data_IF_600707510870
#
_entry.id   IF_600707510870
#
_cell.length_a   1.000
_cell.length_b   1.000
_cell.length_c   1.000
_cell.angle_alpha   90.00
_cell.angle_beta   90.00
_cell.angle_gamma   90.00
#
_symmetry.space_group_name_H-M   'P 1'
#
loop_
_entity.id
_entity.type
_entity.pdbx_description
1 polymer ?
#
# COMPACT_ATOMS: atom_id res chain seq x y z
N UNK A 1 12.53 2.64 -15.07
CA UNK A 1 13.51 3.08 -15.90
C UNK A 1 13.53 4.63 -15.14
N UNK A 2 14.42 5.96 -15.41
CA UNK A 2 14.48 6.76 -14.77
C UNK A 2 13.30 8.15 -15.32
N UNK A 3 12.69 7.82 -16.13
CA UNK A 3 11.42 7.89 -16.75
C UNK A 3 9.61 7.81 -15.31
N UNK A 4 9.67 7.04 -15.38
CA UNK A 4 8.96 6.27 -14.60
C UNK A 4 8.89 6.88 -12.88
N UNK A 5 8.44 8.19 -13.06
CA UNK A 5 7.81 8.83 -11.98
C UNK A 5 6.93 8.29 -10.99
N UNK A 6 5.80 7.76 -11.66
CA UNK A 6 4.24 7.75 -11.76
C UNK A 6 3.75 6.05 -10.77
N UNK A 7 5.11 5.74 -10.53
CA UNK A 7 4.99 3.88 -10.22
C UNK A 7 4.40 3.98 -9.03
N UNK A 8 3.74 2.69 -8.97
CA UNK A 8 2.77 2.29 -7.56
C UNK A 8 3.49 0.78 -7.38
N UNK A 9 4.32 0.84 -6.35
CA UNK A 9 4.78 -0.59 -5.92
C UNK A 9 3.63 -1.56 -4.86
N UNK A 10 3.31 -2.93 -5.83
CA UNK A 10 2.64 -3.60 -4.62
C UNK A 10 3.50 -4.51 -4.43
N UNK A 11 3.48 -5.04 -3.25
CA UNK A 11 4.84 -6.00 -2.59
C UNK A 11 4.12 -6.97 -1.73
N UNK A 12 5.29 -7.85 -1.51
CA UNK A 12 4.55 -8.90 -1.12
C UNK A 12 4.86 -9.17 0.93
N UNK A 13 5.22 -7.87 1.20
CA UNK A 13 5.58 -7.30 2.36
C UNK A 13 4.94 -6.77 3.36
N UNK A 14 5.32 -6.78 4.61
CA UNK A 14 3.67 -6.19 5.36
C UNK A 14 4.17 -4.72 5.91
N UNK A 15 3.03 -4.01 6.11
CA UNK A 15 3.01 -2.40 6.25
C UNK A 15 3.15 -1.93 7.62
N UNK A 16 3.88 -2.89 8.63
CA UNK A 16 3.87 -2.38 10.34
C UNK A 16 5.40 -1.27 10.23
N UNK A 17 5.51 -0.90 11.02
CA UNK A 17 6.64 0.09 11.41
C UNK A 17 7.70 -0.63 10.60
N UNK A 18 8.24 -1.71 10.64
CA UNK A 18 9.34 -2.01 10.07
C UNK A 18 9.42 -2.25 9.01
N UNK A 19 8.62 -2.06 8.21
CA UNK A 19 8.46 -1.60 6.14
C UNK A 19 8.82 0.07 6.25
N UNK A 20 8.44 1.32 7.24
CA UNK A 20 9.07 2.30 7.13
C UNK A 20 10.17 2.86 6.67
N UNK A 21 11.64 2.37 7.10
CA UNK A 21 12.65 2.61 6.33
C UNK A 21 12.97 2.48 5.00
N UNK A 22 12.22 1.43 4.32
CA UNK A 22 12.36 1.16 3.62
C UNK A 22 11.40 1.74 2.29
N UNK A 23 10.28 2.53 2.65
CA UNK A 23 9.53 3.37 1.98
C UNK A 23 9.39 4.38 1.80
N UNK A 24 10.84 5.05 3.02
CA UNK A 24 11.48 6.40 3.25
C UNK A 24 12.54 6.17 1.94
N UNK A 25 13.40 5.10 2.04
CA UNK A 25 14.08 4.85 0.97
C UNK A 25 13.81 5.18 -0.56
N UNK A 26 13.07 4.29 -0.32
CA UNK A 26 12.82 4.10 -1.73
C UNK A 26 12.01 5.56 -2.24
N UNK A 27 11.00 5.93 -1.63
CA UNK A 27 9.61 6.83 -1.76
C UNK A 27 9.11 6.64 -3.11
N UNK A 28 8.05 5.49 -2.75
CA UNK A 28 7.63 5.30 -4.37
C UNK A 28 6.03 6.30 -4.47
N UNK A 29 5.82 6.26 -5.57
CA UNK A 29 4.70 7.75 -5.72
C UNK A 29 3.49 6.81 -5.51
N UNK A 30 3.21 5.68 -5.53
CA UNK A 30 2.45 4.98 -4.29
C UNK A 30 2.83 3.72 -4.08
N UNK A 31 2.03 3.20 -3.00
CA UNK A 31 2.38 1.90 -2.60
C UNK A 31 0.88 1.18 -2.26
N UNK A 32 1.31 -0.40 -2.46
CA UNK A 32 0.47 -1.42 -1.42
C UNK A 32 1.32 -2.62 -1.05
N UNK A 33 0.87 -2.60 0.12
CA UNK A 33 1.25 -4.00 0.96
C UNK A 33 0.24 -4.56 1.96
N UNK A 34 0.81 -5.47 2.09
CA UNK A 34 0.00 -6.74 3.50
C UNK A 34 -0.52 -6.05 4.25
N UNK A 35 -1.53 -6.53 4.51
CA UNK A 35 -1.89 -5.42 6.51
C UNK A 35 -1.33 -6.85 7.60
N UNK A 36 -1.17 -7.96 6.79
CA UNK A 36 -0.36 -9.56 7.97
C UNK A 36 -1.42 -9.82 8.55
N UNK A 37 -2.92 -9.64 8.42
CA UNK A 37 -4.33 -10.19 8.90
C UNK A 37 -4.67 -8.96 9.95
N UNK A 38 -3.89 -8.09 9.98
CA UNK A 38 -4.18 -6.96 10.65
C UNK A 38 -3.06 -6.68 12.08
N UNK A 39 -2.87 -7.92 12.29
CA UNK A 39 -2.21 -8.43 13.87
C UNK A 39 -2.66 -7.57 14.81
N UNK A 40 -1.52 -7.83 15.61
CA UNK A 40 -1.94 -7.07 17.29
C UNK A 40 -2.39 -5.89 17.16
N UNK A 41 -3.03 -5.21 18.12
CA UNK A 41 -3.88 -4.13 17.85
C UNK A 41 -3.74 -3.15 16.90
N UNK A 42 -4.09 -3.97 15.61
CA UNK A 42 -3.52 -3.12 14.45
C UNK A 42 -2.23 -2.49 13.87
N UNK A 43 -1.52 -3.37 14.65
CA UNK A 43 0.25 -3.33 14.26
C UNK A 43 0.38 -3.43 12.52
N UNK A 44 -0.25 -4.24 12.09
CA UNK A 44 0.14 -4.40 10.44
C UNK A 44 0.03 -3.44 9.83
N UNK A 45 -1.06 -2.52 9.90
CA UNK A 45 -1.50 -0.97 8.78
C UNK A 45 -0.49 -0.28 9.69
N UNK A 46 0.28 -0.13 10.85
CA UNK A 46 0.28 1.40 11.47
C UNK A 46 1.37 1.69 11.05
N UNK A 47 2.81 1.03 9.85
CA UNK A 47 3.28 2.34 9.25
C UNK A 47 2.23 2.99 8.17
N UNK A 48 0.87 3.19 7.97
CA UNK A 48 0.49 3.92 6.91
C UNK A 48 0.32 5.33 7.14
N UNK A 49 0.52 5.44 8.99
CA UNK A 49 -0.45 6.58 9.34
C UNK A 49 1.60 7.38 9.48
N UNK A 50 2.57 6.27 9.55
CA UNK A 50 3.70 6.76 9.90
C UNK A 50 4.57 7.67 8.90
N UNK A 51 4.13 6.70 7.46
CA UNK A 51 4.27 7.72 6.14
C UNK A 51 3.90 9.00 5.80
N UNK A 52 2.48 8.67 5.62
CA UNK A 52 1.37 9.73 5.76
C UNK A 52 1.81 11.40 5.79
N UNK A 53 2.90 11.27 7.27
CA UNK A 53 3.41 12.29 7.55
C UNK A 53 4.33 12.37 6.23
N UNK A 54 5.20 11.71 5.62
CA UNK A 54 5.97 11.66 4.98
C UNK A 54 5.94 12.50 3.00
N UNK A 55 4.34 12.21 3.48
CA UNK A 55 3.90 12.26 1.70
C UNK A 55 3.65 11.25 1.01
N UNK A 56 3.55 10.41 1.64
CA UNK A 56 3.65 8.71 0.82
C UNK A 56 2.42 7.98 1.09
N UNK A 57 1.51 8.13 -0.51
CA UNK A 57 0.17 7.78 -0.48
C UNK A 57 0.37 6.05 -0.67
N UNK A 58 -0.42 5.85 0.70
CA UNK A 58 -0.16 3.89 0.63
C UNK A 58 -1.37 3.01 1.02
N UNK A 59 -1.58 2.16 0.43
CA UNK A 59 -2.93 1.32 1.14
C UNK A 59 -2.25 -0.37 1.37
N UNK A 60 -3.28 -0.88 1.74
CA UNK A 60 -2.73 -2.28 2.46
C UNK A 60 -4.07 -3.32 2.49
N UNK A 61 -3.66 -4.37 1.78
CA UNK A 61 -4.44 -5.72 1.27
C UNK A 61 -4.24 -6.60 2.22
N UNK A 62 -6.10 -7.05 2.58
CA UNK A 62 -6.32 -8.27 3.53
C UNK A 62 -5.47 -9.51 2.92
N UNK A 63 -4.69 -9.82 3.93
CA UNK A 63 -3.18 -11.46 3.70
C UNK A 63 -4.65 -12.39 3.92
N UNK A 64 -5.46 -12.40 4.22
CA UNK A 64 -6.39 -13.48 4.08
C UNK A 64 -6.97 -13.75 2.53
N UNK A 65 -6.79 -12.63 1.94
CA UNK A 65 -7.37 -13.29 0.48
C UNK A 65 -6.42 -12.64 -0.79
N UNK A 66 -4.75 -12.70 -0.45
CA UNK A 66 -4.01 -12.57 -1.17
C UNK A 66 -2.73 -13.46 -0.12
N UNK A 67 -2.08 -14.03 -1.47
CA UNK A 67 -1.16 -14.97 -0.44
C UNK A 67 0.43 -13.98 -0.01
N UNK A 68 0.53 -14.60 1.15
CA UNK A 68 1.68 -13.49 1.63
C UNK A 68 2.86 -14.32 1.06
N UNK A 69 3.96 -13.35 0.45
CA UNK A 69 5.18 -13.66 0.10
C UNK A 69 4.91 -13.62 -1.56
N UNK A 70 3.72 -13.07 -2.07
CA UNK A 70 4.07 -12.91 -3.70
C UNK A 70 3.22 -11.61 -3.91
N UNK A 71 3.56 -11.20 -4.79
CA UNK A 71 3.40 -9.47 -4.63
C UNK A 71 2.36 -9.51 -6.18
N UNK A 72 2.36 -10.90 -6.97
CA UNK A 72 1.44 -10.97 -8.35
C UNK A 72 0.08 -11.11 -7.35
N UNK A 73 0.21 -12.22 -6.50
CA UNK A 73 -1.30 -12.08 -5.80
C UNK A 73 -1.61 -11.17 -4.99
N UNK A 74 -1.12 -10.50 -4.28
CA UNK A 74 -1.69 -8.90 -3.63
C UNK A 74 -1.77 -8.02 -4.82
N UNK A 75 -1.05 -7.56 -5.63
CA UNK A 75 -2.07 -7.14 -6.52
C UNK A 75 -3.09 -7.88 -7.57
N UNK A 76 -3.31 -9.15 -8.06
CA UNK A 76 -4.59 -9.86 -8.09
C UNK A 76 -5.33 -10.25 -8.14
N UNK A 77 -4.89 -10.50 -6.47
CA UNK A 77 -6.33 -11.21 -5.64
C UNK A 77 -6.54 -10.47 -4.42
N UNK A 78 -5.16 -8.88 -4.15
CA UNK A 78 -5.68 -8.38 -2.87
C UNK A 78 -6.90 -7.60 -2.90
N UNK A 79 -7.57 -7.48 -2.02
CA UNK A 79 -8.38 -6.35 -1.40
C UNK A 79 -7.95 -5.37 -0.43
N UNK A 80 -8.53 -4.17 -0.88
CA UNK A 80 -7.98 -3.37 -0.03
C UNK A 80 -8.86 -3.35 1.50
N UNK A 81 -7.52 -3.27 2.21
CA UNK A 81 -8.06 -3.68 4.45
C UNK A 81 -8.03 -2.41 4.70
N UNK A 82 -7.09 -2.00 4.14
CA UNK A 82 -6.73 0.04 5.24
C UNK A 82 -6.18 1.13 4.05
N UNK A 83 -6.37 1.99 3.57
CA UNK A 83 -5.78 3.17 3.43
C UNK A 83 -5.34 4.59 4.17
N UNK A 84 -4.34 5.30 3.50
CA UNK A 84 -3.35 6.44 4.01
C UNK A 84 -4.66 7.60 3.80
N UNK A 85 -4.61 8.80 4.28
CA UNK A 85 -5.88 10.19 4.01
C UNK A 85 -5.23 10.41 2.23
N UNK A 86 -3.96 10.43 2.28
CA UNK A 86 -3.43 10.89 0.92
C UNK A 86 -4.19 9.59 -0.86
N UNK A 87 -4.08 8.44 -0.23
CA UNK A 87 -4.47 7.38 -0.77
C UNK A 87 -5.75 7.39 -1.07
N UNK A 88 -6.95 7.78 0.60
CA UNK A 88 -7.90 7.91 -0.04
C UNK A 88 -8.42 9.54 -0.46
N UNK A 89 -7.60 10.04 -0.71
CA UNK A 89 -7.61 11.32 -1.99
C UNK A 89 -7.39 10.96 -3.18
N UNK A 90 -6.90 10.13 -3.33
CA UNK A 90 -6.75 9.83 -4.82
C UNK A 90 -8.04 8.94 -5.40
N UNK A 91 -8.93 8.81 -4.24
CA UNK A 91 -10.09 7.83 -4.63
C UNK A 91 -9.95 6.31 -4.21
N UNK A 92 -8.65 6.01 -3.27
CA UNK A 92 -8.60 4.35 -2.92
C UNK A 92 -9.43 3.81 -1.56
N UNK A 93 -10.27 3.09 -1.69
CA UNK A 93 -11.27 2.75 -0.67
C UNK A 93 -10.81 1.55 -0.38
N UNK A 94 -11.21 1.10 0.99
CA UNK A 94 -11.66 -0.40 1.64
C UNK A 94 -12.58 -1.06 0.89
N UNK A 95 -12.30 -1.97 0.58
CA UNK A 95 -12.97 -3.19 -0.03
C UNK A 95 -12.42 -3.25 -1.42
N UNK A 96 -12.11 -1.95 -2.19
CA UNK A 96 -11.35 -2.24 -3.66
C UNK A 96 -10.56 -3.34 -4.06
N UNK A 97 -10.57 -3.34 -5.43
CA UNK A 97 -9.04 -4.89 -5.79
C UNK A 97 -7.43 -3.74 -5.67
N UNK A 98 -6.83 -4.30 -5.55
CA UNK A 98 -5.27 -4.35 -5.28
C UNK A 98 -5.33 -3.54 -6.46
N UNK A 99 -5.71 -3.97 -7.99
CA UNK A 99 -5.69 -3.46 -8.97
C UNK A 99 -5.97 -2.41 -9.24
N UNK A 100 -6.94 -2.31 -8.51
CA UNK A 100 -8.28 -0.81 -8.95
C UNK A 100 -7.41 -0.09 -8.23
N UNK A 101 -7.17 -0.33 -7.33
CA UNK A 101 -6.05 1.14 -6.16
C UNK A 101 -4.78 1.93 -6.64
N UNK A 102 -4.63 0.36 -7.33
CA UNK A 102 -3.25 0.75 -8.31
C UNK A 102 -3.24 1.89 -9.09
N UNK A 103 -4.01 1.67 -9.63
CA UNK A 103 -4.32 2.31 -11.06
C UNK A 103 -4.77 3.86 -10.49
N UNK A 104 -5.95 3.99 -9.60
CA UNK A 104 -5.78 5.37 -8.45
C UNK A 104 -4.63 6.22 -8.46
N UNK A 105 -3.44 4.84 -7.59
CA UNK A 105 -2.74 5.83 -6.92
C UNK A 105 -1.47 6.66 -8.00
N UNK A 106 -1.55 5.59 -9.42
CA UNK A 106 -0.67 5.47 -10.45
C UNK A 106 -1.18 7.25 -10.90
N UNK A 107 -2.09 7.76 -11.17
CA UNK A 107 -2.69 9.11 -11.39
C UNK A 107 -3.12 9.66 -10.56
N UNK A 108 -2.55 10.23 -9.32
CA UNK A 108 -3.20 10.43 -8.37
C UNK A 108 -2.41 12.15 -8.73
N UNK A 109 -2.76 13.61 -8.23
CA UNK A 109 -2.20 14.38 -8.16
C UNK A 109 -1.31 14.82 -6.91
N UNK A 110 -0.23 15.45 -7.09
CA UNK A 110 0.92 15.67 -5.99
C UNK A 110 0.33 17.34 -5.75
#
# INVERSE_FOLDING_TARGET
LPEDVANVLVTAGHTGRSAVPYLRQVRPFGFICSDGGGAREGSGRAGLAVVEADGLAGATVDARRAAMGDGLSSYRDGIISGANALAQAAGVAIGMSAREAARLLARRTI
#
